data_IF_919236233436
#
_entry.id   IF_919236233436
#
_cell.length_a   1.000
_cell.length_b   1.000
_cell.length_c   1.000
_cell.angle_alpha   90.00
_cell.angle_beta   90.00
_cell.angle_gamma   90.00
#
_symmetry.space_group_name_H-M   'P 1'
#
loop_
_entity.id
_entity.type
_entity.pdbx_description
1 polymer ?
#
# COMPACT_ATOMS: atom_id res chain seq x y z
N UNK A 1 -5.54 -19.23 -14.24
CA UNK A 1 -5.57 -19.14 -12.20
C UNK A 1 -6.63 -19.00 -11.93
N UNK A 2 -6.40 -19.05 -10.48
CA UNK A 2 -7.38 -18.45 -9.63
C UNK A 2 -6.95 -16.69 -8.80
N UNK A 3 -7.81 -16.01 -8.25
CA UNK A 3 -7.00 -15.14 -7.63
C UNK A 3 -6.76 -15.76 -6.58
N UNK A 4 -6.78 -16.72 -6.14
CA UNK A 4 -5.67 -17.22 -4.69
C UNK A 4 -4.43 -17.71 -5.04
N UNK A 5 -4.01 -17.63 -6.40
CA UNK A 5 -2.79 -18.58 -7.21
C UNK A 5 -1.99 -17.43 -7.50
N UNK A 6 -2.65 -16.18 -7.89
CA UNK A 6 -1.96 -15.23 -8.43
C UNK A 6 -0.87 -14.57 -8.30
N UNK A 7 -0.60 -14.21 -7.06
CA UNK A 7 0.44 -13.92 -6.28
C UNK A 7 1.68 -14.79 -6.29
N UNK A 8 1.56 -16.15 -6.11
CA UNK A 8 3.02 -17.45 -5.98
C UNK A 8 2.97 -17.36 -7.54
N UNK A 9 2.51 -17.55 -8.51
CA UNK A 9 2.27 -18.04 -9.72
C UNK A 9 3.11 -16.33 -10.25
N UNK A 10 2.83 -15.73 -10.28
CA UNK A 10 3.43 -14.37 -10.97
C UNK A 10 4.66 -14.09 -10.26
N UNK A 11 5.02 -13.90 -9.00
CA UNK A 11 6.62 -14.50 -8.51
C UNK A 11 7.23 -16.25 -8.87
N UNK A 12 6.47 -16.87 -8.65
CA UNK A 12 7.44 -18.37 -9.41
C UNK A 12 7.58 -17.89 -10.78
N UNK A 13 6.99 -17.74 -11.81
CA UNK A 13 7.47 -17.14 -13.40
C UNK A 13 8.16 -16.21 -14.04
N UNK A 14 8.23 -14.70 -13.23
CA UNK A 14 8.68 -13.88 -13.72
C UNK A 14 9.75 -13.26 -12.45
N UNK A 15 10.93 -12.46 -12.92
CA UNK A 15 11.86 -11.74 -12.47
C UNK A 15 11.33 -9.95 -12.76
N UNK A 16 10.61 -9.57 -13.59
CA UNK A 16 10.29 -8.35 -14.02
C UNK A 16 8.79 -8.24 -14.52
N UNK A 17 8.52 -6.63 -14.35
CA UNK A 17 7.79 -6.61 -14.23
C UNK A 17 7.21 -6.43 -15.98
N UNK A 18 8.18 -6.21 -16.94
CA UNK A 18 7.99 -6.22 -18.45
C UNK A 18 7.49 -8.29 -18.46
N UNK A 19 8.20 -9.07 -17.65
CA UNK A 19 7.80 -10.65 -18.27
C UNK A 19 6.34 -10.54 -17.24
N UNK A 20 5.89 -10.26 -16.39
CA UNK A 20 4.88 -10.12 -15.61
C UNK A 20 3.86 -9.47 -16.89
N UNK A 21 4.02 -8.74 -17.61
CA UNK A 21 2.85 -7.99 -18.65
C UNK A 21 2.90 -9.14 -19.36
N UNK A 22 3.82 -10.07 -20.29
CA UNK A 22 4.39 -11.20 -21.50
C UNK A 22 3.08 -12.14 -20.61
N UNK A 23 3.31 -12.79 -19.29
CA UNK A 23 2.31 -13.72 -18.85
C UNK A 23 0.97 -13.38 -18.79
N UNK A 24 0.65 -11.94 -17.97
CA UNK A 24 -1.04 -11.43 -17.83
C UNK A 24 -1.53 -11.59 -19.06
N UNK A 25 -1.06 -11.58 -20.35
CA UNK A 25 -1.40 -11.23 -22.13
C UNK A 25 -1.74 -12.54 -22.29
N UNK A 26 -1.41 -13.89 -21.46
CA UNK A 26 -1.87 -15.79 -21.64
C UNK A 26 -2.29 -16.11 -20.54
N UNK A 27 -2.79 -15.03 -19.86
CA UNK A 27 -3.18 -16.11 -19.04
C UNK A 27 -5.05 -15.00 -18.30
N UNK A 28 -6.18 -16.17 -17.79
CA UNK A 28 -7.25 -15.59 -17.47
C UNK A 28 -7.43 -16.14 -15.72
N UNK A 29 -7.75 -15.05 -15.20
CA UNK A 29 -8.23 -15.27 -13.79
C UNK A 29 -9.72 -15.65 -13.42
N UNK A 30 -10.04 -17.38 -13.05
CA UNK A 30 -11.28 -17.57 -13.05
C UNK A 30 -11.83 -16.65 -11.58
N UNK A 31 -13.19 -17.09 -12.05
CA UNK A 31 -14.07 -17.09 -10.64
C UNK A 31 -14.08 -18.20 -9.98
N UNK A 32 -13.46 -18.64 -9.30
CA UNK A 32 -13.54 -20.31 -8.88
C UNK A 32 -13.14 -19.84 -7.68
N UNK A 33 -13.72 -20.16 -6.31
CA UNK A 33 -13.68 -19.63 -4.70
C UNK A 33 -12.45 -20.89 -3.98
N UNK A 34 -11.89 -20.42 -3.90
CA UNK A 34 -10.89 -21.76 -3.21
C UNK A 34 -11.72 -22.83 -2.12
N UNK A 35 -12.62 -22.73 -1.43
CA UNK A 35 -13.65 -23.06 -0.79
C UNK A 35 -14.87 -23.08 -0.55
N UNK A 36 -15.71 -23.26 0.09
CA UNK A 36 -17.34 -22.68 0.64
C UNK A 36 -17.17 -21.44 2.04
N UNK A 37 -15.77 -21.59 2.19
CA UNK A 37 -15.36 -20.38 3.51
C UNK A 37 -14.58 -19.18 2.98
N UNK A 38 -13.62 -19.61 1.83
CA UNK A 38 -12.80 -18.36 0.93
C UNK A 38 -13.41 -18.36 -0.15
N UNK A 39 -14.47 -17.21 -0.19
CA UNK A 39 -14.97 -16.74 -1.61
C UNK A 39 -14.30 -15.91 -2.66
N UNK A 40 -14.71 -15.34 -3.03
CA UNK A 40 -14.27 -14.57 -4.13
C UNK A 40 -14.33 -13.32 -3.51
N UNK A 41 -13.21 -11.86 -3.76
CA UNK A 41 -12.99 -11.16 -3.48
C UNK A 41 -13.14 -10.09 -4.76
N UNK A 42 -13.15 -8.91 -4.58
CA UNK A 42 -12.78 -7.81 -5.63
C UNK A 42 -11.40 -7.76 -5.21
N UNK A 43 -10.22 -8.06 -5.79
CA UNK A 43 -8.91 -8.10 -5.57
C UNK A 43 -8.59 -7.32 -6.66
N UNK A 44 -7.69 -6.21 -6.04
CA UNK A 44 -6.63 -5.84 -7.37
C UNK A 44 -5.28 -5.87 -6.80
N UNK A 45 -4.87 -6.00 -7.98
CA UNK A 45 -2.87 -6.07 -7.59
C UNK A 45 -1.79 -5.34 -7.83
N UNK A 46 -0.93 -4.68 -7.70
CA UNK A 46 0.42 -4.10 -7.64
C UNK A 46 1.82 -5.20 -7.71
N UNK A 47 2.27 -4.95 -9.37
CA UNK A 47 2.98 -5.97 -9.42
C UNK A 47 4.50 -5.07 -9.61
N UNK A 48 5.51 -5.10 -8.88
CA UNK A 48 6.84 -3.84 -9.17
C UNK A 48 7.53 -4.13 -9.41
N UNK A 49 9.18 -3.61 -9.72
CA UNK A 49 10.29 -3.88 -10.00
C UNK A 49 11.21 -2.64 -9.48
N UNK A 50 12.29 -2.40 -10.03
CA UNK A 50 13.01 -1.08 -9.49
C UNK A 50 12.64 -0.45 -10.42
N UNK A 51 12.47 -0.57 -11.88
CA UNK A 51 12.07 0.10 -12.75
C UNK A 51 10.35 0.61 -13.02
N UNK A 52 9.68 0.10 -12.82
CA UNK A 52 8.31 0.07 -13.06
C UNK A 52 7.17 -0.36 -12.26
N UNK A 53 6.24 0.21 -11.82
CA UNK A 53 5.20 -0.76 -11.33
C UNK A 53 3.59 -0.51 -11.96
N UNK A 54 2.91 -2.06 -11.56
CA UNK A 54 1.55 -1.85 -12.76
C UNK A 54 0.84 -2.30 -11.64
N UNK A 55 -0.47 -1.59 -12.18
CA UNK A 55 -1.58 -2.28 -11.12
C UNK A 55 -2.48 -3.39 -11.95
N UNK A 56 -2.96 -4.85 -11.67
CA UNK A 56 -3.76 -5.67 -12.67
C UNK A 56 -5.17 -5.82 -11.84
N UNK A 57 -5.87 -6.10 -12.75
CA UNK A 57 -7.32 -5.99 -11.83
C UNK A 57 -8.08 -6.90 -12.98
N UNK A 58 -9.15 -7.94 -12.29
CA UNK A 58 -9.72 -8.74 -13.29
C UNK A 58 -11.19 -7.98 -13.49
N UNK A 59 -11.73 -7.69 -14.15
CA UNK A 59 -12.99 -7.09 -14.15
C UNK A 59 -13.97 -8.18 -15.71
N UNK A 60 -15.55 -7.39 -15.94
CA UNK A 60 -16.00 -8.38 -16.53
C UNK A 60 -15.43 -8.16 -17.68
N UNK A 61 -14.58 -7.42 -18.67
CA UNK A 61 -14.29 -7.40 -20.20
C UNK A 61 -12.47 -8.05 -19.47
N UNK A 62 -12.26 -8.94 -18.98
CA UNK A 62 -11.13 -9.56 -18.68
C UNK A 62 -9.73 -9.05 -17.96
N UNK A 63 -9.17 -9.00 -17.96
CA UNK A 63 -7.80 -8.61 -17.12
C UNK A 63 -7.91 -7.28 -17.67
N UNK A 64 -7.64 -6.03 -16.48
CA UNK A 64 -6.78 -5.13 -17.33
C UNK A 64 -5.61 -4.52 -16.24
N UNK A 65 -4.54 -4.22 -17.44
CA UNK A 65 -3.20 -3.94 -16.72
C UNK A 65 -2.94 -2.40 -17.02
N UNK A 66 -2.87 -1.67 -15.83
CA UNK A 66 -2.11 -0.16 -15.78
C UNK A 66 -1.32 0.08 -15.47
N UNK A 67 -0.14 0.69 -16.07
CA UNK A 67 0.99 1.73 -15.92
C UNK A 67 0.73 2.66 -14.22
N UNK A 68 1.08 2.12 -13.04
CA UNK A 68 1.14 2.94 -12.18
C UNK A 68 2.15 3.33 -11.38
N UNK A 69 2.63 5.13 -12.12
CA UNK A 69 3.04 6.23 -12.05
C UNK A 69 3.48 6.44 -10.44
N UNK A 70 2.20 6.33 -9.61
CA UNK A 70 2.45 6.89 -8.45
C UNK A 70 2.57 5.31 -7.41
N UNK A 71 2.72 4.22 -7.79
CA UNK A 71 2.94 3.12 -7.31
C UNK A 71 2.34 3.39 -5.80
N UNK A 72 1.07 3.36 -6.03
CA UNK A 72 0.23 3.19 -4.66
C UNK A 72 -1.47 2.02 -5.30
N UNK A 73 -1.87 1.89 -4.57
CA UNK A 73 -3.00 0.72 -4.74
C UNK A 73 -3.98 0.66 -3.24
N UNK A 74 -4.62 0.81 -4.02
CA UNK A 74 -6.14 0.99 -2.82
C UNK A 74 -7.00 -0.07 -3.30
N UNK A 75 -8.47 0.08 -2.71
CA UNK A 75 -9.43 -0.71 -2.96
C UNK A 75 -10.31 -0.14 -4.55
N UNK A 76 -11.92 -0.41 -4.40
CA UNK A 76 -12.76 -0.24 -5.56
C UNK A 76 -12.43 1.73 -5.32
N UNK A 77 -12.78 2.38 -6.12
CA UNK A 77 -13.00 2.25 -7.74
C UNK A 77 -12.04 1.80 -8.39
N UNK A 78 -11.79 0.94 -9.77
CA UNK A 78 -10.63 0.59 -10.09
C UNK A 78 -9.54 2.13 -10.61
N UNK A 79 -8.58 1.25 -11.00
CA UNK A 79 -6.99 2.15 -10.81
C UNK A 79 -7.33 3.84 -11.75
N UNK A 80 -7.53 3.21 -13.22
CA UNK A 80 -8.08 4.40 -13.80
C UNK A 80 -8.94 5.77 -12.84
N UNK A 81 -10.21 5.03 -12.17
CA UNK A 81 -11.01 6.29 -12.02
C UNK A 81 -9.76 6.73 -10.61
N UNK A 82 -8.77 6.12 -10.09
CA UNK A 82 -8.20 6.38 -8.77
C UNK A 82 -7.21 7.65 -9.43
N UNK A 83 -6.78 7.48 -10.66
CA UNK A 83 -5.43 7.86 -11.57
C UNK A 83 -6.45 9.17 -11.98
N UNK A 84 -7.89 9.06 -12.37
CA UNK A 84 -8.21 10.51 -13.18
C UNK A 84 -8.54 11.73 -11.51
N UNK A 85 -9.12 10.99 -10.87
CA UNK A 85 -9.56 11.62 -9.38
C UNK A 85 -8.46 12.32 -8.64
N UNK A 86 -7.31 11.85 -9.05
CA UNK A 86 -6.03 13.01 -8.90
C UNK A 86 -6.12 14.75 -9.09
N UNK A 87 -6.77 14.53 -10.55
CA UNK A 87 -6.53 15.53 -11.04
C UNK A 87 -7.47 16.97 -10.32
N UNK A 88 -8.34 16.29 -9.02
CA UNK A 88 -9.35 17.30 -8.02
C UNK A 88 -8.20 17.63 -7.01
N UNK A 89 -7.08 17.37 -7.22
CA UNK A 89 -6.05 17.17 -5.83
C UNK A 89 -4.54 17.97 -6.10
N UNK A 90 -4.68 18.48 -7.86
CA UNK A 90 -3.44 19.16 -8.20
C UNK A 90 -3.44 20.56 -7.75
N UNK A 91 -3.70 21.66 -7.01
CA UNK A 91 -3.15 22.36 -5.77
C UNK A 91 -2.78 22.01 -4.66
N UNK A 92 -2.95 20.71 -4.24
CA UNK A 92 -1.75 20.60 -3.17
C UNK A 92 -0.88 20.78 -3.25
N UNK A 93 0.15 20.49 -1.95
CA UNK A 93 1.51 20.82 -2.13
C UNK A 93 2.10 20.83 -0.73
N UNK A 94 3.33 20.27 -0.71
CA UNK A 94 4.03 20.50 0.98
C UNK A 94 4.67 21.31 0.68
N UNK A 95 4.03 22.58 0.15
CA UNK A 95 4.34 24.04 -0.13
C UNK A 95 3.59 24.82 0.65
N UNK A 96 3.79 26.21 1.64
CA UNK A 96 3.18 27.07 1.28
C UNK A 96 2.06 27.58 1.21
N UNK A 97 0.81 27.57 0.63
CA UNK A 97 -0.04 28.39 0.03
C UNK A 97 0.33 29.96 -0.06
N UNK A 98 -0.11 30.26 -1.08
CA UNK A 98 0.09 31.50 -1.84
C UNK A 98 -1.51 32.05 -1.70
N UNK A 99 -2.42 33.46 -1.50
CA UNK A 99 -3.19 34.01 -1.63
C UNK A 99 -3.89 33.60 -3.20
N UNK A 100 -4.49 32.75 -3.81
CA UNK A 100 -5.37 32.80 -4.99
C UNK A 100 -6.58 33.24 -5.30
N UNK A 101 -7.05 33.02 -3.68
CA UNK A 101 -8.55 33.34 -4.03
C UNK A 101 -8.31 34.52 -4.14
N UNK A 102 -8.51 35.57 -3.83
CA UNK A 102 -8.67 37.02 -4.24
C UNK A 102 -7.63 38.10 -4.19
N UNK A 103 -7.17 39.22 -4.77
CA UNK A 103 -6.26 40.34 -4.92
C UNK A 103 -6.99 41.25 -3.59
N UNK A 104 -8.41 41.04 -3.73
CA UNK A 104 -9.40 41.93 -3.05
C UNK A 104 -9.53 41.55 -1.55
N UNK A 105 -8.93 40.29 -1.15
CA UNK A 105 -8.92 39.79 0.28
C UNK A 105 -7.43 39.77 0.68
N UNK A 106 -7.20 40.64 1.60
CA UNK A 106 -6.01 40.10 2.28
C UNK A 106 -5.84 38.47 3.57
N UNK A 107 -5.44 37.80 2.47
CA UNK A 107 -5.36 36.15 3.38
C UNK A 107 -4.51 36.18 3.54
N UNK A 108 -4.22 35.30 4.87
CA UNK A 108 -2.50 35.01 5.52
C UNK A 108 -2.69 33.91 5.71
N UNK A 109 -1.41 33.12 5.87
CA UNK A 109 -0.93 31.93 6.26
C UNK A 109 -1.10 31.69 8.30
N UNK A 110 -2.09 31.13 8.50
CA UNK A 110 -1.81 31.11 10.06
C UNK A 110 -1.07 29.79 10.81
N UNK A 111 -0.29 28.75 9.96
CA UNK A 111 0.21 27.59 10.48
C UNK A 111 0.81 27.11 9.32
N UNK A 112 1.84 26.10 9.59
CA UNK A 112 2.93 25.49 8.26
C UNK A 112 1.75 24.05 8.47
N UNK A 113 2.16 23.62 7.03
CA UNK A 113 1.16 22.49 6.16
C UNK A 113 -0.21 22.96 5.50
N UNK A 114 0.06 24.30 5.22
CA UNK A 114 -1.76 24.70 4.92
C UNK A 114 -1.64 24.34 2.99
N UNK A 115 -0.52 24.18 2.90
CA UNK A 115 -0.88 23.79 1.54
C UNK A 115 -1.16 22.43 1.15
N UNK A 116 -1.66 21.31 2.08
CA UNK A 116 -2.44 20.29 1.95
C UNK A 116 -3.39 20.47 2.06
N UNK A 117 -4.32 21.59 2.29
CA UNK A 117 -5.42 22.06 2.84
C UNK A 117 -6.40 21.28 1.45
N UNK A 118 -7.56 20.21 1.89
CA UNK A 118 -8.24 19.79 1.10
C UNK A 118 -7.67 18.34 0.58
N UNK A 119 -6.67 17.72 1.38
CA UNK A 119 -6.14 16.35 1.46
C UNK A 119 -7.14 15.61 2.08
N UNK A 120 -7.58 14.29 2.00
CA UNK A 120 -8.51 14.04 2.08
C UNK A 120 -8.39 12.94 3.43
N UNK A 121 -9.08 13.22 4.37
CA UNK A 121 -8.33 12.46 5.53
C UNK A 121 -9.57 11.32 6.17
N UNK A 122 -11.29 10.75 5.65
CA UNK A 122 -11.61 10.14 5.55
C UNK A 122 -11.02 8.04 5.43
N UNK A 123 -11.45 7.12 5.75
CA UNK A 123 -11.14 5.83 5.75
C UNK A 123 -11.19 5.41 4.26
N UNK A 124 -12.65 5.97 3.38
CA UNK A 124 -12.44 5.27 2.15
C UNK A 124 -11.15 5.08 1.25
N UNK A 125 -11.69 4.27 0.29
CA UNK A 125 -10.11 3.50 -0.79
C UNK A 125 -10.25 4.46 -1.75
N UNK A 126 -11.03 5.70 -1.96
CA UNK A 126 -10.32 6.68 -2.75
C UNK A 126 -9.55 7.85 -2.00
N UNK A 127 -9.92 8.29 -0.74
CA UNK A 127 -9.34 9.12 0.34
C UNK A 127 -8.01 8.86 0.38
N UNK A 128 -7.93 7.60 0.94
CA UNK A 128 -6.38 6.45 1.25
C UNK A 128 -5.31 6.85 -0.15
N UNK A 129 -6.27 6.53 -1.37
CA UNK A 129 -5.27 6.77 -2.65
C UNK A 129 -4.76 8.03 -2.75
N UNK A 130 -5.23 9.25 -2.75
CA UNK A 130 -5.14 10.32 -2.87
C UNK A 130 -4.06 10.41 -1.73
N UNK A 131 -4.52 10.18 -0.64
CA UNK A 131 -3.35 10.53 0.69
C UNK A 131 -2.08 10.01 0.88
N UNK A 132 -2.00 8.64 0.52
CA UNK A 132 -0.86 7.78 -0.21
C UNK A 132 -0.08 8.29 -1.03
N UNK A 133 -0.85 8.47 -2.26
CA UNK A 133 -0.48 9.01 -3.81
C UNK A 133 0.46 10.40 -3.02
N UNK A 134 0.20 11.57 -2.65
CA UNK A 134 0.43 12.71 -1.80
C UNK A 134 1.75 12.68 -0.77
N UNK A 135 1.30 12.03 -0.04
CA UNK A 135 2.45 11.79 1.35
C UNK A 135 3.55 10.43 0.25
N UNK A 136 3.68 9.61 -0.09
CA UNK A 136 4.91 9.16 -1.08
C UNK A 136 5.66 9.64 -1.76
N UNK A 137 4.89 10.46 -2.74
CA UNK A 137 5.40 11.28 -3.68
C UNK A 137 6.08 12.75 -3.07
N UNK A 138 5.64 12.94 -1.88
CA UNK A 138 6.85 14.25 -1.13
C UNK A 138 7.52 13.94 -0.23
N UNK A 139 7.45 12.41 -0.09
CA UNK A 139 8.31 12.25 1.08
C UNK A 139 10.02 11.82 0.86
N UNK A 140 10.64 12.28 1.88
CA UNK A 140 12.00 12.26 1.68
C UNK A 140 12.21 10.78 2.23
N UNK A 141 12.90 10.51 1.55
CA UNK A 141 13.95 8.66 2.14
C UNK A 141 15.54 8.87 2.29
N UNK A 142 15.74 8.54 3.63
CA UNK A 142 17.12 8.70 4.02
C UNK A 142 17.84 7.08 3.25
N UNK A 143 19.26 7.88 3.12
CA UNK A 143 20.38 7.40 2.64
C UNK A 143 20.88 6.30 3.05
N UNK A 144 20.13 5.53 4.43
CA UNK A 144 20.34 3.66 4.93
C UNK A 144 19.66 3.23 4.73
N UNK A 145 19.09 1.98 4.84
CA UNK A 145 18.16 0.91 4.88
C UNK A 145 17.41 1.19 6.01
N UNK A 146 17.75 1.62 7.52
CA UNK A 146 16.51 1.44 8.54
C UNK A 146 16.02 2.80 8.40
N UNK A 147 16.59 4.11 7.57
CA UNK A 147 16.19 5.79 7.50
C UNK A 147 14.70 4.85 5.99
N UNK A 148 14.99 3.98 5.42
CA UNK A 148 14.30 4.10 4.38
C UNK A 148 13.09 3.07 4.59
N UNK A 149 13.64 2.48 5.31
CA UNK A 149 12.30 1.54 5.88
C UNK A 149 11.55 2.45 7.23
N UNK A 150 11.94 2.68 7.94
CA UNK A 150 11.71 4.04 8.35
C UNK A 150 10.36 4.52 7.70
N UNK A 151 11.11 4.99 6.92
CA UNK A 151 10.26 6.01 6.10
C UNK A 151 8.57 5.29 5.44
N UNK A 152 9.49 3.79 5.07
CA UNK A 152 7.83 3.38 4.54
C UNK A 152 6.88 2.93 5.15
N UNK A 153 7.06 2.93 6.61
CA UNK A 153 5.65 2.42 7.70
C UNK A 153 5.30 4.01 7.84
N UNK A 154 6.23 5.19 7.77
CA UNK A 154 5.69 6.81 7.78
C UNK A 154 4.53 7.10 7.13
N UNK A 155 4.40 6.51 5.60
CA UNK A 155 3.67 6.84 4.13
C UNK A 155 2.73 5.65 4.98
N UNK A 156 2.66 4.58 5.17
CA UNK A 156 1.77 3.41 5.17
C UNK A 156 0.68 4.11 6.71
N UNK A 157 1.39 4.43 7.44
CA UNK A 157 1.01 5.01 8.48
C UNK A 157 -0.15 6.44 8.55
N UNK A 158 0.41 7.06 7.21
CA UNK A 158 -0.85 7.60 7.01
C UNK A 158 -1.83 7.63 6.64
N UNK A 159 -2.19 6.25 6.36
CA UNK A 159 -3.43 5.71 5.53
C UNK A 159 -3.86 4.61 6.50
N UNK A 160 -3.09 3.96 8.00
CA UNK A 160 -3.36 3.40 8.70
C UNK A 160 -5.11 3.72 9.00
N UNK A 161 -6.09 2.00 9.18
CA UNK A 161 -7.41 2.47 9.87
C UNK A 161 -7.28 2.16 11.51
N UNK A 162 -7.83 2.84 12.14
CA UNK A 162 -7.56 2.40 13.75
C UNK A 162 -9.00 1.55 13.94
N UNK A 163 -9.14 0.15 14.87
CA UNK A 163 -10.19 -0.19 15.42
C UNK A 163 -11.35 0.63 15.86
N UNK A 164 -12.15 0.42 15.57
CA UNK A 164 -13.64 1.60 15.79
C UNK A 164 -14.01 2.16 14.89
N UNK A 165 -12.84 2.38 13.54
CA UNK A 165 -13.29 3.82 12.98
C UNK A 165 -14.25 3.19 11.77
N UNK A 166 -14.30 2.45 10.98
CA UNK A 166 -14.92 1.36 10.14
C UNK A 166 -15.71 0.58 10.14
N UNK A 167 -16.82 0.17 10.46
CA UNK A 167 -17.56 -0.69 10.77
C UNK A 167 -17.92 -0.86 9.25
N UNK A 168 -18.00 -2.58 9.82
CA UNK A 168 -18.22 -3.55 8.53
C UNK A 168 -19.57 -3.89 8.74
N UNK A 169 -20.01 -4.37 9.42
CA UNK A 169 -21.31 -4.89 10.16
C UNK A 169 -21.28 -4.89 11.59
N UNK A 170 -22.73 -4.87 12.39
CA UNK A 170 -22.88 -4.57 13.28
C UNK A 170 -21.51 -5.13 14.45
N UNK A 171 -21.03 -4.35 15.12
CA UNK A 171 -20.05 -4.88 16.31
C UNK A 171 -18.61 -5.27 15.86
N UNK A 172 -18.36 -5.29 14.40
CA UNK A 172 -17.39 -5.18 13.72
C UNK A 172 -16.52 -4.45 12.61
N UNK A 173 -15.38 -4.50 12.86
CA UNK A 173 -14.62 -3.34 12.40
C UNK A 173 -13.66 -3.83 11.72
N UNK A 174 -13.16 -2.70 10.67
CA UNK A 174 -12.05 -3.13 9.37
C UNK A 174 -10.87 -2.24 10.44
N UNK A 175 -9.84 -2.46 10.40
CA UNK A 175 -8.76 -1.79 10.71
C UNK A 175 -7.25 -2.83 10.01
N UNK A 176 -6.38 -1.76 10.04
CA UNK A 176 -5.36 -2.15 9.67
C UNK A 176 -4.37 -3.23 10.52
N UNK A 177 -4.59 -4.31 10.69
CA UNK A 177 -4.64 -5.94 11.72
C UNK A 177 -2.75 -5.84 11.34
N UNK A 178 -2.26 -5.38 10.17
CA UNK A 178 -1.00 -5.52 10.19
C UNK A 178 -0.01 -4.42 8.66
N UNK A 179 1.23 -4.19 8.74
CA UNK A 179 1.81 -3.59 7.85
C UNK A 179 3.24 -4.05 7.22
N UNK A 180 3.42 -4.16 6.22
CA UNK A 180 4.56 -4.93 5.75
C UNK A 180 5.15 -4.23 4.46
N UNK A 181 6.29 -4.29 4.65
CA UNK A 181 7.99 -3.72 3.68
C UNK A 181 8.61 -4.81 3.12
N UNK A 182 8.71 -5.09 1.82
CA UNK A 182 9.60 -5.90 1.41
C UNK A 182 11.35 -5.11 0.77
N UNK A 183 12.50 -5.76 1.20
CA UNK A 183 13.23 -4.87 0.71
C UNK A 183 14.00 -5.93 -0.26
N UNK A 184 13.36 -5.96 -1.48
CA UNK A 184 13.69 -7.05 -2.95
C UNK A 184 14.82 -7.07 -3.13
N UNK A 185 15.88 -6.31 -3.13
CA UNK A 185 17.06 -6.39 -3.19
C UNK A 185 18.00 -6.91 -1.93
N UNK A 186 17.48 -6.78 -0.56
CA UNK A 186 18.28 -7.79 0.20
C UNK A 186 17.13 -9.09 0.49
N UNK A 187 16.55 -9.00 0.32
CA UNK A 187 15.53 -10.33 0.55
C UNK A 187 14.93 -10.52 2.05
N UNK A 188 14.63 -8.90 2.63
CA UNK A 188 13.84 -8.94 4.21
C UNK A 188 12.61 -8.27 3.74
N UNK A 189 11.97 -8.60 4.60
CA UNK A 189 10.87 -9.10 4.66
C UNK A 189 10.60 -8.21 6.34
N UNK A 190 9.87 -7.06 6.49
CA UNK A 190 9.57 -6.29 7.54
C UNK A 190 8.24 -6.00 7.64
N UNK A 191 7.59 -6.18 9.12
CA UNK A 191 6.42 -5.99 9.50
C UNK A 191 6.21 -5.27 10.88
N UNK A 192 5.36 -4.26 10.87
CA UNK A 192 4.41 -4.29 11.96
C UNK A 192 3.21 -4.93 12.07
N UNK A 193 2.83 -5.36 13.80
CA UNK A 193 1.28 -5.70 13.80
C UNK A 193 0.54 -4.52 14.50
N UNK A 194 -1.30 -4.06 14.34
CA UNK A 194 -2.13 -3.61 15.04
C UNK A 194 -1.58 -3.42 16.72
N UNK A 195 -1.13 -4.56 17.34
CA UNK A 195 -1.05 -4.72 18.74
C UNK A 195 0.84 -4.07 19.12
N UNK A 196 1.64 -4.39 18.90
CA UNK A 196 2.91 -3.60 18.26
C UNK A 196 3.83 -3.49 16.98
N UNK A 197 3.92 -2.08 17.53
CA UNK A 197 4.77 -0.86 16.90
C UNK A 197 5.78 -1.11 16.14
N UNK A 198 6.63 -2.22 16.95
CA UNK A 198 8.48 -2.52 17.17
C UNK A 198 8.28 -3.50 15.28
N UNK A 199 8.88 -2.61 14.34
CA UNK A 199 9.25 -2.78 13.29
C UNK A 199 9.91 -4.67 13.00
N UNK A 200 9.95 -5.45 12.85
CA UNK A 200 10.35 -7.16 12.94
C UNK A 200 10.70 -7.28 11.45
N UNK A 201 12.06 -7.72 11.46
CA UNK A 201 12.58 -8.45 10.45
C UNK A 201 12.44 -9.79 9.78
N UNK A 202 12.08 -10.44 8.85
CA UNK A 202 12.96 -12.00 8.78
C UNK A 202 13.45 -11.45 6.77
N UNK A 203 14.95 -12.26 7.38
CA UNK A 203 15.96 -12.21 6.41
C UNK A 203 15.79 -13.54 6.12
N UNK A 204 15.19 -14.03 4.91
CA UNK A 204 14.96 -15.20 3.48
C UNK A 204 17.10 -15.64 3.17
N UNK A 205 17.71 -14.66 3.01
CA UNK A 205 19.18 -15.70 3.26
C UNK A 205 19.77 -15.89 4.55
N UNK A 206 19.13 -15.78 5.50
CA UNK A 206 19.45 -16.92 6.60
C UNK A 206 19.07 -17.90 6.95
N UNK A 207 17.63 -18.00 6.11
CA UNK A 207 17.13 -19.46 6.09
C UNK A 207 17.66 -20.85 4.81
N UNK A 208 17.32 -21.87 4.90
CA UNK A 208 17.42 -22.81 4.25
C UNK A 208 16.49 -22.78 3.16
N UNK A 209 16.52 -22.42 1.61
CA UNK A 209 15.62 -22.04 0.66
C UNK A 209 15.13 -23.01 0.07
N UNK A 210 16.28 -24.07 0.41
CA UNK A 210 16.21 -25.31 -0.60
C UNK A 210 15.40 -26.01 0.49
N UNK A 211 14.81 -25.93 1.76
CA UNK A 211 14.14 -26.80 2.57
C UNK A 211 12.42 -27.16 1.82
N UNK A 212 12.37 -28.79 1.98
CA UNK A 212 11.13 -29.40 1.63
C UNK A 212 10.08 -28.82 2.69
N UNK A 213 10.42 -28.45 4.24
CA UNK A 213 9.37 -28.01 5.05
C UNK A 213 9.11 -26.44 4.88
N UNK A 214 7.92 -25.95 5.53
CA UNK A 214 7.77 -24.45 5.15
C UNK A 214 8.31 -24.58 6.86
N UNK A 215 8.98 -23.01 7.28
CA UNK A 215 9.89 -22.34 7.77
C UNK A 215 8.60 -20.82 8.09
N UNK A 216 8.27 -21.21 9.51
CA UNK A 216 6.91 -20.20 10.05
C UNK A 216 7.58 -19.43 11.31
N UNK A 217 7.40 -17.86 10.88
CA UNK A 217 8.09 -17.06 12.09
C UNK A 217 6.40 -16.79 12.55
N UNK A 218 5.74 -17.18 13.87
CA UNK A 218 4.23 -16.59 14.29
C UNK A 218 5.04 -14.92 14.50
N UNK A 219 3.42 -13.62 14.41
CA UNK A 219 3.38 -12.76 14.16
C UNK A 219 3.81 -12.11 15.76
N UNK A 220 4.54 -11.30 16.23
CA UNK A 220 4.91 -11.13 17.77
C UNK A 220 3.49 -10.27 17.83
N UNK A 221 2.91 -10.22 19.09
CA UNK A 221 2.12 -9.71 19.85
C UNK A 221 2.60 -9.23 20.90
N UNK A 222 1.60 -8.24 21.06
CA UNK A 222 2.01 -7.08 22.61
C UNK A 222 2.60 -6.11 22.65
N UNK A 223 2.19 -4.97 22.57
CA UNK A 223 3.18 -3.96 22.62
C UNK A 223 4.17 -3.71 23.62
N UNK A 224 6.05 -3.94 22.56
CA UNK A 224 6.99 -3.63 23.50
C UNK A 224 7.22 -2.19 23.98
N UNK A 225 6.65 -2.02 24.88
CA UNK A 225 7.08 -0.52 25.70
C UNK A 225 8.45 -0.79 26.27
N UNK A 226 9.45 0.29 25.92
CA UNK A 226 10.37 0.78 26.23
C UNK A 226 10.49 1.64 27.62
N UNK A 227 10.39 1.25 28.68
CA UNK A 227 10.54 2.38 30.04
C UNK A 227 12.27 2.76 29.67
N UNK A 228 12.46 3.87 29.39
CA UNK A 228 13.82 4.54 29.79
C UNK A 228 14.95 4.75 30.69
N UNK A 229 13.44 5.19 31.70
CA UNK A 229 14.61 5.36 33.23
C UNK A 229 14.56 4.68 34.36
N UNK A 230 14.06 2.80 34.03
CA UNK A 230 14.08 1.95 34.50
C UNK A 230 15.91 1.51 35.20
#
# INVERSE_FOLDING_TARGET
>A
ITQFEFIPYILGKCASVKEARELLGKINITNIPFNKKMTLAQLHWIIADKNEAITVESIKDGIKIYDNPVGVLTNNPPFDKQMFNLNNYMNLSPKSPKNNFSDKLNLNMYSRGMGAIGLPGDLSSQSRFVRAAFVKTNSLSGETESESVSQFFHILGAVEQQKGCCEVTDGTFEYTIYTSCCNGDKGIYYYTAYENHQITGVDMNKENLNSDKLICYPLIQGEQIKIQNQ
#
